data_IF_286709373507
#
_entry.id   IF_286709373507
#
_cell.length_a   1.000
_cell.length_b   1.000
_cell.length_c   1.000
_cell.angle_alpha   90.00
_cell.angle_beta   90.00
_cell.angle_gamma   90.00
#
_symmetry.space_group_name_H-M   'P 1'
#
loop_
_entity.id
_entity.type
_entity.pdbx_description
1 polymer ?
#
# COMPACT_ATOMS: atom_id res chain seq x y z
N UNK A 1 -16.81 22.06 -28.46
CA UNK A 1 -17.54 21.77 -28.32
C UNK A 1 -16.96 20.64 -26.80
N UNK A 2 -15.87 21.02 -26.39
CA UNK A 2 -15.25 20.35 -24.57
C UNK A 2 -14.70 21.19 -23.63
N UNK A 3 -15.41 22.74 -23.98
CA UNK A 3 -15.33 24.11 -23.12
C UNK A 3 -16.84 23.43 -22.26
N UNK A 4 -17.45 23.02 -22.00
CA UNK A 4 -18.73 23.44 -21.65
C UNK A 4 -18.74 22.17 -19.52
N UNK A 5 -17.53 21.59 -19.62
CA UNK A 5 -17.46 20.78 -18.65
C UNK A 5 -16.72 20.87 -17.76
N UNK A 6 -16.33 21.96 -17.52
CA UNK A 6 -15.07 22.57 -16.63
C UNK A 6 -15.60 23.76 -15.88
N UNK A 7 -16.68 24.43 -15.93
CA UNK A 7 -17.13 26.02 -15.35
C UNK A 7 -17.91 25.65 -14.29
N UNK A 8 -18.50 24.60 -13.61
CA UNK A 8 -19.50 25.12 -12.66
C UNK A 8 -18.93 23.83 -11.44
N UNK A 9 -18.03 23.02 -11.44
CA UNK A 9 -17.26 22.93 -9.82
C UNK A 9 -16.54 23.95 -8.72
N UNK A 10 -17.25 24.66 -7.88
CA UNK A 10 -17.37 25.33 -7.08
C UNK A 10 -16.12 25.27 -6.21
N UNK A 11 -14.83 25.21 -7.29
CA UNK A 11 -13.83 24.74 -6.11
C UNK A 11 -13.23 25.43 -4.88
N UNK A 12 -14.13 26.24 -4.50
CA UNK A 12 -14.00 26.61 -2.98
C UNK A 12 -14.81 25.90 -2.12
N UNK A 13 -16.03 25.58 -2.17
CA UNK A 13 -17.11 25.26 -1.54
C UNK A 13 -16.40 23.82 -1.10
N UNK A 14 -15.84 22.69 -2.18
CA UNK A 14 -15.34 21.40 -2.27
C UNK A 14 -14.54 21.32 -1.38
N UNK A 15 -13.38 22.15 -1.00
CA UNK A 15 -12.39 21.76 -0.54
C UNK A 15 -12.34 22.15 0.84
N UNK A 16 -12.99 23.05 1.60
CA UNK A 16 -14.02 23.13 3.06
C UNK A 16 -14.71 22.13 3.68
N UNK A 17 -14.90 21.05 2.90
CA UNK A 17 -16.21 19.85 3.14
C UNK A 17 -15.22 18.99 3.41
N UNK A 18 -13.89 18.77 2.33
CA UNK A 18 -13.21 17.58 2.41
C UNK A 18 -12.12 17.75 3.84
N UNK A 19 -11.78 18.91 4.27
CA UNK A 19 -10.94 19.12 4.69
C UNK A 19 -11.51 19.43 6.61
N UNK A 20 -12.86 19.10 6.86
CA UNK A 20 -13.13 18.69 8.22
C UNK A 20 -12.89 18.48 9.44
N UNK A 21 -12.07 18.21 10.40
CA UNK A 21 -11.71 17.46 11.20
C UNK A 21 -12.82 16.29 11.72
N UNK A 22 -14.14 16.66 11.49
CA UNK A 22 -14.88 16.31 12.15
C UNK A 22 -15.11 14.99 11.17
N UNK A 23 -15.09 15.43 9.66
CA UNK A 23 -15.56 14.32 8.48
C UNK A 23 -14.08 13.28 8.35
N UNK A 24 -13.20 13.71 8.29
CA UNK A 24 -11.67 12.80 8.83
C UNK A 24 -11.95 11.99 10.12
N UNK A 25 -12.31 12.49 11.27
CA UNK A 25 -12.77 11.54 12.56
C UNK A 25 -13.29 10.72 12.20
N UNK A 26 -14.96 11.10 11.73
CA UNK A 26 -16.12 10.23 11.39
C UNK A 26 -15.42 8.97 10.67
N UNK A 27 -14.58 9.37 9.00
CA UNK A 27 -13.94 7.94 8.68
C UNK A 27 -13.20 7.52 9.56
N UNK A 28 -12.31 8.09 10.62
CA UNK A 28 -11.70 7.28 11.83
C UNK A 28 -12.36 5.69 12.42
N UNK A 29 -13.47 6.41 12.64
CA UNK A 29 -14.36 5.92 13.90
C UNK A 29 -15.45 4.83 13.19
N UNK A 30 -15.01 4.99 11.93
CA UNK A 30 -16.26 4.03 11.09
C UNK A 30 -16.26 2.39 11.52
N UNK A 31 -17.04 1.92 11.47
CA UNK A 31 -17.37 0.82 11.91
C UNK A 31 -17.01 -0.50 10.48
N UNK A 32 -16.90 0.38 9.86
CA UNK A 32 -15.93 -0.04 8.58
C UNK A 32 -14.00 -0.74 8.66
N UNK A 33 -13.70 0.13 9.66
CA UNK A 33 -12.44 -0.40 9.98
C UNK A 33 -12.85 -0.93 11.38
N UNK A 34 -12.24 -2.31 11.64
CA UNK A 34 -12.52 -2.38 13.02
C UNK A 34 -11.18 -2.88 12.89
N UNK A 35 -10.84 -3.01 14.60
CA UNK A 35 -9.53 -3.29 15.09
C UNK A 35 -9.40 -5.01 15.17
N UNK A 36 -8.36 -5.38 15.13
CA UNK A 36 -8.40 -7.19 15.26
C UNK A 36 -9.83 -8.05 16.35
N UNK A 37 -9.94 -7.44 17.17
CA UNK A 37 -10.45 -7.77 18.65
C UNK A 37 -12.02 -7.78 18.16
N UNK A 38 -12.15 -6.41 17.62
CA UNK A 38 -13.59 -6.01 16.88
C UNK A 38 -14.31 -6.96 15.85
N UNK A 39 -13.08 -6.82 15.13
CA UNK A 39 -13.14 -7.99 13.73
C UNK A 39 -13.55 -9.48 14.21
N UNK A 40 -13.22 -9.70 14.93
CA UNK A 40 -12.92 -11.04 15.70
C UNK A 40 -14.02 -11.33 16.39
N UNK A 41 -14.78 -10.47 16.97
CA UNK A 41 -15.86 -11.05 18.02
C UNK A 41 -16.98 -10.69 17.54
N UNK A 42 -17.33 -9.52 16.29
CA UNK A 42 -18.30 -8.86 16.20
C UNK A 42 -19.24 -9.87 14.61
N UNK A 43 -20.53 -9.35 14.21
CA UNK A 43 -21.29 -9.99 13.54
C UNK A 43 -20.67 -10.59 12.44
N UNK A 44 -19.56 -9.89 11.71
CA UNK A 44 -18.84 -10.54 10.73
C UNK A 44 -17.09 -10.88 10.68
N UNK A 45 -17.22 -11.81 11.90
CA UNK A 45 -16.09 -12.56 12.00
C UNK A 45 -15.78 -13.70 11.71
N UNK A 46 -16.40 -14.15 10.57
CA UNK A 46 -16.23 -15.12 10.03
C UNK A 46 -15.77 -14.67 8.50
N UNK A 47 -16.15 -13.57 8.09
CA UNK A 47 -15.42 -12.96 6.85
C UNK A 47 -14.76 -12.23 7.17
N UNK A 48 -14.28 -11.56 8.25
CA UNK A 48 -12.69 -11.14 8.33
C UNK A 48 -11.61 -12.13 8.31
N UNK A 49 -12.29 -12.91 9.22
CA UNK A 49 -11.26 -14.85 9.61
C UNK A 49 -10.70 -14.94 7.74
N UNK A 50 -11.59 -15.23 7.12
CA UNK A 50 -11.76 -15.81 5.51
C UNK A 50 -10.09 -15.07 5.56
N UNK A 51 -11.22 -13.44 5.42
CA UNK A 51 -10.36 -11.78 4.26
C UNK A 51 -8.51 -12.75 5.40
N UNK A 52 -8.02 -13.12 6.47
CA UNK A 52 -6.87 -12.79 7.18
C UNK A 52 -6.44 -14.36 6.21
N UNK A 53 -6.91 -15.24 6.64
CA UNK A 53 -6.63 -16.66 6.40
C UNK A 53 -5.73 -16.33 4.85
N UNK A 54 -6.99 -15.75 3.92
CA UNK A 54 -6.30 -15.50 2.55
C UNK A 54 -5.29 -14.29 2.46
N UNK A 55 -5.21 -13.08 3.10
CA UNK A 55 -3.55 -12.18 3.25
C UNK A 55 -2.81 -13.02 3.35
N UNK A 56 -2.69 -13.84 4.73
CA UNK A 56 -1.26 -14.95 4.84
C UNK A 56 -0.84 -15.79 3.92
N UNK A 57 -2.03 -16.57 3.74
CA UNK A 57 -1.75 -17.77 2.07
C UNK A 57 -1.12 -16.83 1.23
N UNK A 58 -1.67 -14.95 0.87
CA UNK A 58 -1.41 -14.83 -0.50
C UNK A 58 0.08 -14.48 -0.48
N UNK A 59 0.61 -14.19 1.73
CA UNK A 59 1.83 -13.59 1.42
C UNK A 59 3.19 -14.82 1.68
N UNK A 60 2.62 -16.02 1.95
CA UNK A 60 3.61 -17.19 2.13
C UNK A 60 3.65 -17.65 0.98
N UNK A 61 2.45 -17.27 0.00
CA UNK A 61 2.81 -18.31 -1.66
C UNK A 61 3.44 -17.72 -2.29
N UNK A 62 3.54 -16.33 -1.80
CA UNK A 62 4.65 -15.02 -2.29
C UNK A 62 6.15 -14.77 -1.85
N UNK A 63 6.13 -15.76 -0.78
CA UNK A 63 7.19 -16.17 -0.55
C UNK A 63 8.40 -14.81 0.47
N UNK A 64 7.23 -14.00 1.23
CA UNK A 64 7.69 -12.87 2.02
C UNK A 64 8.08 -12.86 2.94
N UNK A 65 8.26 -13.61 3.78
CA UNK A 65 9.09 -14.13 5.08
C UNK A 65 9.62 -15.70 5.22
N UNK A 66 10.50 -15.59 6.10
CA UNK A 66 11.20 -17.11 7.12
C UNK A 66 10.64 -17.06 8.68
N UNK A 67 9.88 -17.99 8.68
CA UNK A 67 9.52 -18.37 10.25
C UNK A 67 10.57 -18.97 10.88
N UNK A 68 11.37 -17.56 11.86
CA UNK A 68 12.39 -18.22 13.05
C UNK A 68 11.88 -17.66 14.23
N UNK A 69 13.01 -18.51 14.67
CA UNK A 69 13.00 -18.67 16.61
C UNK A 69 13.32 -17.28 16.60
N UNK A 70 12.81 -16.64 17.80
CA UNK A 70 13.54 -15.13 17.85
C UNK A 70 14.35 -15.02 19.32
N UNK A 71 15.56 -14.44 18.75
CA UNK A 71 16.13 -13.97 19.98
C UNK A 71 16.57 -12.71 20.15
N UNK A 72 17.22 -12.95 21.61
CA UNK A 72 17.11 -11.84 22.09
C UNK A 72 18.43 -10.49 21.47
N UNK A 73 18.86 -10.75 20.86
CA UNK A 73 19.18 -9.32 19.59
C UNK A 73 18.54 -9.07 18.61
N UNK A 74 17.77 -9.37 18.36
CA UNK A 74 17.09 -9.00 17.61
C UNK A 74 15.89 -7.88 17.56
N UNK A 75 15.75 -6.70 17.31
CA UNK A 75 15.34 -5.53 17.30
C UNK A 75 13.49 -6.10 16.13
N UNK A 76 12.61 -6.80 16.92
CA UNK A 76 11.29 -7.07 16.62
C UNK A 76 10.23 -6.02 16.63
N UNK A 77 9.31 -5.31 15.51
CA UNK A 77 8.51 -4.51 14.99
C UNK A 77 7.18 -5.42 15.36
N UNK A 78 6.54 -4.32 16.00
CA UNK A 78 5.20 -4.86 16.00
C UNK A 78 4.14 -5.07 14.67
N UNK A 79 3.87 -6.05 14.89
CA UNK A 79 2.56 -6.09 13.56
C UNK A 79 1.51 -5.77 14.01
N UNK A 80 0.50 -5.87 12.46
CA UNK A 80 -0.92 -5.10 13.21
C UNK A 80 -2.14 -5.23 11.89
N UNK A 81 -3.08 -5.24 12.27
CA UNK A 81 -4.27 -5.89 10.95
C UNK A 81 -5.02 -4.27 10.23
N UNK A 82 -5.16 -4.21 9.50
CA UNK A 82 -5.76 -3.46 9.06
C UNK A 82 -7.08 -3.59 7.87
N UNK A 83 -7.85 -4.05 8.85
CA UNK A 83 -9.62 -4.41 8.02
C UNK A 83 -10.13 -3.27 7.24
N UNK A 84 -10.99 -3.77 6.54
CA UNK A 84 -12.20 -3.04 5.98
C UNK A 84 -13.47 -3.48 5.63
N UNK A 85 -14.32 -2.94 5.59
CA UNK A 85 -15.69 -3.56 5.23
C UNK A 85 -15.73 -2.17 4.19
N UNK A 86 -15.88 -2.54 2.75
CA UNK A 86 -16.22 -2.12 1.68
C UNK A 86 -18.04 -2.82 1.62
N UNK A 87 -18.45 -1.22 1.49
CA UNK A 87 -20.28 -1.60 1.20
C UNK A 87 -20.45 -1.12 -0.48
N UNK A 88 -21.46 -1.51 -0.55
CA UNK A 88 -22.82 -0.78 -1.24
C UNK A 88 -23.16 0.13 -1.37
N UNK A 89 -23.67 1.07 -1.95
CA UNK A 89 -24.19 2.56 -1.77
C UNK A 89 -25.62 1.71 -1.22
N UNK A 90 -26.16 1.24 -0.86
CA UNK A 90 -27.31 0.84 -0.38
C UNK A 90 -26.69 0.11 1.27
N UNK A 91 -25.19 0.63 1.66
CA UNK A 91 -25.13 0.14 3.01
C UNK A 91 -25.19 -1.34 2.99
N UNK A 92 -25.41 -2.35 2.33
CA UNK A 92 -25.07 -3.52 2.05
C UNK A 92 -23.54 -4.27 1.72
N UNK A 93 -23.10 -5.41 2.63
CA UNK A 93 -21.96 -5.41 2.13
C UNK A 93 -21.54 -6.19 1.27
N UNK A 94 -20.43 -5.44 0.59
CA UNK A 94 -19.32 -5.76 -0.96
C UNK A 94 -18.79 -6.77 -0.60
N UNK A 95 -17.54 -6.08 0.22
CA UNK A 95 -16.77 -7.06 0.24
C UNK A 95 -15.75 -6.40 1.93
N UNK A 96 -15.49 -7.73 2.51
CA UNK A 96 -14.16 -7.76 3.68
C UNK A 96 -12.70 -7.82 3.53
N UNK A 97 -11.85 -7.14 3.39
CA UNK A 97 -10.73 -7.13 3.57
C UNK A 97 -9.38 -6.97 4.39
N UNK A 98 -8.86 -7.62 4.83
CA UNK A 98 -7.84 -7.56 5.73
C UNK A 98 -6.41 -7.59 4.99
N UNK A 99 -5.55 -6.66 5.77
CA UNK A 99 -4.07 -6.60 5.15
C UNK A 99 -3.41 -6.39 6.53
N UNK A 100 -2.28 -7.79 6.61
CA UNK A 100 -1.17 -7.70 7.50
C UNK A 100 -0.54 -6.73 7.56
N UNK A 101 0.00 -5.85 7.87
CA UNK A 101 1.00 -4.85 8.27
C UNK A 101 2.02 -4.95 9.28
N UNK A 102 3.28 -4.51 9.57
CA UNK A 102 3.93 -4.06 9.89
C UNK A 102 3.97 -2.62 10.58
N UNK A 103 4.30 -2.34 12.24
CA UNK A 103 4.43 -0.80 12.73
C UNK A 103 5.30 -0.38 12.10
N UNK A 104 5.45 0.06 10.36
CA UNK A 104 6.66 0.97 10.58
C UNK A 104 7.06 2.96 11.39
N UNK A 105 5.88 3.12 12.54
CA UNK A 105 5.75 3.73 13.62
C UNK A 105 6.94 3.25 14.76
N UNK A 106 7.45 2.27 14.79
CA UNK A 106 8.17 1.62 15.36
C UNK A 106 9.64 1.18 15.02
N UNK A 107 9.82 1.21 13.35
CA UNK A 107 11.62 1.29 12.87
C UNK A 107 12.13 2.61 13.32
N UNK A 108 13.37 1.60 13.70
CA UNK A 108 14.61 2.77 13.83
C UNK A 108 15.61 2.99 12.95
N UNK A 109 15.82 4.51 12.83
CA UNK A 109 17.25 4.65 11.99
C UNK A 109 18.19 3.89 12.08
N UNK A 110 18.57 3.26 10.72
CA UNK A 110 20.45 2.63 10.96
C UNK A 110 20.22 1.51 11.26
N UNK A 111 18.62 0.90 11.43
CA UNK A 111 18.85 -0.69 12.17
C UNK A 111 18.08 -1.14 11.08
N UNK A 112 16.31 -0.30 11.10
CA UNK A 112 15.13 -1.00 10.39
C UNK A 112 15.37 -0.39 8.91
N UNK A 113 15.84 0.47 9.08
CA UNK A 113 15.57 1.24 7.61
C UNK A 113 16.62 2.19 7.71
N UNK A 114 17.11 2.72 6.14
CA UNK A 114 17.86 4.20 6.08
C UNK A 114 16.77 5.43 5.77
N UNK A 115 16.98 6.44 6.98
CA UNK A 115 15.68 7.62 6.66
C UNK A 115 16.48 8.40 5.88
N UNK A 116 18.01 8.52 4.91
CA UNK A 116 18.02 9.17 3.67
C UNK A 116 17.45 7.93 2.33
N UNK A 117 17.05 7.11 2.59
CA UNK A 117 16.55 6.11 1.17
C UNK A 117 14.84 5.63 1.20
N UNK A 118 13.94 6.58 2.12
CA UNK A 118 12.71 6.09 1.91
C UNK A 118 12.00 7.04 1.49
N UNK A 119 12.78 8.32 0.51
CA UNK A 119 11.93 9.01 -0.31
C UNK A 119 10.93 8.19 -1.36
N UNK A 120 10.11 7.92 -1.79
CA UNK A 120 9.80 7.42 -3.18
C UNK A 120 8.85 8.70 -3.81
N UNK A 121 9.42 8.64 -5.29
CA UNK A 121 8.42 9.71 -6.42
C UNK A 121 7.11 9.10 -6.58
N UNK A 122 6.49 10.38 -6.79
CA UNK A 122 5.23 9.92 -7.03
C UNK A 122 4.84 10.83 -8.18
N UNK A 123 3.82 10.44 -9.18
CA UNK A 123 3.87 10.97 -10.75
C UNK A 123 3.19 12.15 -10.48
N UNK A 124 3.33 13.42 -10.86
CA UNK A 124 2.76 14.61 -10.94
C UNK A 124 1.14 14.63 -11.52
N UNK A 125 0.56 15.09 -11.57
CA UNK A 125 -0.87 15.55 -11.80
C UNK A 125 -0.82 16.30 -13.13
N UNK A 126 0.15 17.13 -13.36
CA UNK A 126 0.55 17.57 -14.53
C UNK A 126 1.08 16.10 -15.84
N UNK A 127 2.23 15.36 -15.38
CA UNK A 127 2.29 14.78 -15.94
C UNK A 127 1.49 13.72 -17.00
N UNK A 128 0.31 13.04 -15.28
CA UNK A 128 -0.90 12.21 -15.77
C UNK A 128 -2.05 13.04 -16.94
N UNK A 129 -1.65 14.36 -16.73
CA UNK A 129 -3.17 15.35 -17.29
C UNK A 129 -2.25 15.59 -18.70
N UNK A 130 -0.61 15.71 -19.22
CA UNK A 130 -0.13 15.34 -20.14
C UNK A 130 -0.82 14.69 -21.08
N UNK A 131 0.10 13.01 -20.32
CA UNK A 131 -0.20 12.17 -20.50
C UNK A 131 -1.74 11.74 -21.46
N UNK A 132 -2.75 11.67 -20.69
CA UNK A 132 -4.27 12.12 -21.47
C UNK A 132 -4.26 12.91 -22.59
N UNK A 133 -4.07 14.01 -22.33
CA UNK A 133 -4.23 15.06 -23.67
C UNK A 133 -3.14 14.52 -24.81
N UNK A 134 -2.25 14.26 -24.89
CA UNK A 134 -1.59 13.49 -25.96
C UNK A 134 -2.32 12.01 -26.71
N UNK A 135 -2.25 11.40 -25.61
CA UNK A 135 -3.42 10.11 -25.90
C UNK A 135 -4.68 10.31 -27.00
N UNK A 136 -5.30 11.71 -26.53
CA UNK A 136 -6.58 11.79 -27.21
C UNK A 136 -5.83 12.24 -28.64
N UNK A 137 -4.67 13.60 -28.63
CA UNK A 137 -4.89 14.42 -29.55
C UNK A 137 -4.44 13.32 -31.07
N UNK A 138 -3.03 12.39 -30.18
CA UNK A 138 -2.37 11.59 -31.02
C UNK A 138 -2.94 10.48 -31.48
N UNK A 139 -3.93 9.98 -31.84
CA UNK A 139 -5.04 8.93 -30.92
C UNK A 139 -4.44 7.77 -30.56
N UNK A 140 -3.52 7.75 -29.19
CA UNK A 140 -2.74 6.58 -28.69
C UNK A 140 -3.69 5.49 -28.08
N UNK A 141 -3.50 4.32 -27.87
CA UNK A 141 -3.81 2.99 -27.24
C UNK A 141 -3.76 3.73 -26.05
N UNK A 142 -4.50 3.25 -24.42
CA UNK A 142 -3.99 3.67 -23.54
C UNK A 142 -4.46 2.35 -22.93
N UNK A 143 -3.85 2.13 -21.52
CA UNK A 143 -3.79 0.89 -20.42
C UNK A 143 -3.40 1.64 -19.40
N UNK A 144 -4.96 0.67 -18.31
CA UNK A 144 -4.34 0.87 -16.94
C UNK A 144 -4.13 -0.62 -16.62
N UNK A 145 -3.20 -0.51 -15.44
CA UNK A 145 -2.70 -1.86 -14.78
C UNK A 145 -2.34 -1.28 -13.44
N UNK A 146 -3.03 -2.44 -12.47
CA UNK A 146 -3.19 -1.94 -11.12
C UNK A 146 -2.63 -3.13 -10.75
N UNK A 147 -1.41 -3.20 -9.52
CA UNK A 147 -0.56 -4.26 -9.20
C UNK A 147 -1.19 -4.66 -7.75
N UNK A 148 -1.55 -6.41 -7.55
CA UNK A 148 -1.90 -6.88 -6.50
C UNK A 148 -1.49 -6.84 -5.68
N UNK A 149 -0.97 -6.53 -4.09
CA UNK A 149 -0.45 -6.56 -3.31
C UNK A 149 1.18 -6.00 -3.46
N UNK A 150 1.05 -4.99 -3.88
CA UNK A 150 2.33 -4.03 -4.72
C UNK A 150 3.74 -3.97 -4.08
N UNK A 151 3.78 -3.67 -2.94
CA UNK A 151 5.09 -3.89 -2.29
C UNK A 151 5.81 -5.48 -1.83
N UNK A 152 4.96 -6.31 -1.95
CA UNK A 152 5.49 -7.57 -1.54
C UNK A 152 6.16 -8.29 -2.86
N UNK A 153 6.03 -7.83 -3.75
CA UNK A 153 7.05 -7.76 -5.39
C UNK A 153 8.48 -6.70 -4.96
N UNK A 154 8.90 -6.15 -4.19
CA UNK A 154 9.73 -5.58 -4.05
C UNK A 154 10.74 -6.42 -2.82
N UNK A 155 12.01 -6.96 -2.85
CA UNK A 155 12.74 -7.00 -1.86
C UNK A 155 13.09 -6.23 -1.06
N UNK A 156 13.48 -6.86 0.19
CA UNK A 156 13.40 -5.53 1.39
C UNK A 156 14.52 -4.86 1.77
N UNK A 157 15.44 -5.64 1.25
CA UNK A 157 17.34 -4.62 1.17
C UNK A 157 17.96 -5.47 1.64
N UNK A 158 19.21 -4.77 2.24
CA UNK A 158 20.16 -5.56 2.77
C UNK A 158 20.10 -5.69 4.06
N UNK A 159 19.13 -4.96 4.78
CA UNK A 159 19.10 -5.14 6.38
C UNK A 159 17.24 -6.21 6.30
N UNK A 160 18.50 -6.75 8.14
CA UNK A 160 17.41 -7.60 8.45
C UNK A 160 16.32 -6.59 8.82
N UNK A 161 14.87 -7.30 8.49
CA UNK A 161 13.75 -6.94 9.22
C UNK A 161 13.03 -7.85 10.16
N UNK A 162 12.48 -7.90 11.62
CA UNK A 162 12.09 -8.43 11.91
C UNK A 162 10.66 -8.58 12.33
N UNK A 163 9.59 -9.08 12.42
CA UNK A 163 8.72 -8.91 13.14
C UNK A 163 7.49 -9.71 13.53
N UNK A 164 6.68 -9.05 14.11
CA UNK A 164 6.09 -10.39 14.95
C UNK A 164 4.74 -10.86 14.34
N UNK A 165 4.81 -12.06 14.08
CA UNK A 165 3.67 -13.14 13.61
C UNK A 165 2.47 -11.65 13.52
N UNK A 166 1.65 -12.48 12.72
CA UNK A 166 0.22 -11.72 12.47
C UNK A 166 -0.84 -12.63 13.43
N UNK A 167 -1.71 -12.12 14.33
CA UNK A 167 -2.96 -11.97 15.37
C UNK A 167 -3.43 -13.16 15.18
N UNK A 168 -3.58 -14.09 15.97
CA UNK A 168 -4.66 -15.53 14.99
C UNK A 168 -3.20 -16.68 14.24
N UNK A 169 -1.86 -15.93 14.17
CA UNK A 169 -1.46 -16.61 13.44
C UNK A 169 0.12 -17.06 14.44
N UNK A 170 -0.15 -16.65 15.47
CA UNK A 170 1.68 -16.96 15.73
C UNK A 170 1.51 -18.34 16.42
N UNK A 171 3.17 -18.66 16.41
CA UNK A 171 3.64 -20.06 16.49
C UNK A 171 4.64 -19.42 17.59
N UNK A 172 4.34 -19.88 19.17
CA UNK A 172 5.14 -19.47 20.23
C UNK A 172 6.52 -19.59 19.94
N UNK A 173 7.51 -18.26 20.55
CA UNK A 173 8.82 -18.04 20.40
C UNK A 173 9.35 -17.72 18.91
N UNK A 174 8.25 -17.85 17.83
CA UNK A 174 8.96 -17.45 16.85
C UNK A 174 8.39 -15.87 16.33
N UNK A 175 9.16 -15.10 15.12
CA UNK A 175 9.18 -14.15 14.62
C UNK A 175 9.10 -14.47 12.95
N UNK A 176 8.80 -13.20 12.38
CA UNK A 176 9.16 -13.35 10.71
C UNK A 176 10.22 -12.36 10.64
N UNK A 177 11.08 -12.95 9.26
CA UNK A 177 12.61 -12.37 9.35
C UNK A 177 11.72 -12.54 7.64
N UNK A 178 11.66 -10.63 7.39
CA UNK A 178 11.35 -10.17 6.00
C UNK A 178 12.12 -10.42 5.00
N UNK A 179 11.44 -10.86 4.09
CA UNK A 179 12.41 -11.52 2.32
C UNK A 179 12.45 -9.84 1.60
N UNK A 180 10.84 -9.78 1.71
CA UNK A 180 10.04 -8.74 0.90
C UNK A 180 9.28 -7.35 1.64
N UNK A 181 9.41 -6.51 0.59
CA UNK A 181 8.77 -5.11 1.35
C UNK A 181 7.13 -5.80 1.66
N UNK A 182 6.44 -5.31 2.62
CA UNK A 182 5.79 -5.33 3.23
C UNK A 182 4.64 -4.24 4.01
N UNK A 183 3.53 -4.11 3.81
CA UNK A 183 2.91 -3.21 4.28
C UNK A 183 3.24 -2.03 5.55
N UNK A 184 3.48 -1.24 5.76
CA UNK A 184 3.51 -0.58 6.80
C UNK A 184 5.12 0.19 7.02
N UNK A 185 5.99 -0.35 6.08
CA UNK A 185 7.36 -0.19 6.48
C UNK A 185 7.36 0.98 5.58
N UNK A 186 8.60 1.54 6.46
CA UNK A 186 8.58 3.13 5.40
C UNK A 186 9.41 2.89 3.86
N UNK A 187 10.21 2.11 4.26
CA UNK A 187 10.83 1.62 3.05
C UNK A 187 9.92 1.32 2.03
N UNK A 188 9.60 0.25 1.87
CA UNK A 188 8.15 -0.54 0.98
C UNK A 188 7.90 0.41 -0.07
N UNK A 189 7.57 1.84 0.18
CA UNK A 189 7.00 3.03 -1.13
C UNK A 189 8.25 2.81 -2.31
N UNK A 190 9.58 3.20 -1.67
CA UNK A 190 10.97 2.95 -2.78
C UNK A 190 11.58 2.29 -2.83
N UNK A 191 11.54 0.81 -2.22
CA UNK A 191 11.68 -0.82 -2.93
C UNK A 191 10.65 -0.97 -3.84
N UNK A 192 9.60 -0.74 -3.76
CA UNK A 192 8.58 -1.32 -4.85
C UNK A 192 9.04 -0.05 -6.17
N UNK A 193 9.33 1.29 -5.86
CA UNK A 193 9.32 2.08 -6.82
C UNK A 193 10.72 1.40 -7.98
N UNK A 194 11.56 1.33 -6.94
CA UNK A 194 12.83 0.87 -7.89
C UNK A 194 12.84 -0.85 -8.40
N UNK A 195 11.94 -1.41 -7.92
CA UNK A 195 11.65 -2.31 -8.26
C UNK A 195 10.98 -2.52 -9.86
N UNK A 196 10.07 -1.70 -9.78
CA UNK A 196 9.33 -1.27 -11.28
C UNK A 196 9.92 -0.81 -11.75
N UNK A 197 10.99 0.62 -11.71
CA UNK A 197 11.77 1.30 -13.04
C UNK A 197 12.52 0.18 -13.25
N UNK A 198 13.91 -0.52 -12.15
CA UNK A 198 14.19 -1.59 -12.76
C UNK A 198 13.33 -2.51 -14.25
N UNK A 199 12.38 -2.64 -13.76
CA UNK A 199 11.72 -3.60 -14.93
C UNK A 199 11.20 -3.27 -16.10
N UNK A 200 10.94 -1.47 -15.96
CA UNK A 200 10.34 -1.01 -16.87
C UNK A 200 12.39 -0.48 -18.14
N UNK A 201 12.79 -0.24 -17.10
CA UNK A 201 14.43 -0.04 -17.47
C UNK A 201 14.88 -1.59 -18.34
N UNK A 202 14.59 -2.94 -17.50
CA UNK A 202 14.97 -4.32 -18.72
C UNK A 202 14.30 -4.51 -19.93
N UNK A 203 12.86 -3.98 -19.61
CA UNK A 203 12.48 -3.88 -21.02
C UNK A 203 12.23 -2.50 -22.06
N UNK A 204 13.38 -2.09 -22.00
CA UNK A 204 13.81 -0.90 -22.62
C UNK A 204 13.58 0.44 -22.75
N UNK A 205 12.61 0.61 -21.36
CA UNK A 205 11.92 2.15 -21.14
C UNK A 205 12.94 2.92 -20.32
N UNK A 206 12.72 4.46 -20.14
CA UNK A 206 14.43 5.06 -19.51
C UNK A 206 13.05 5.89 -18.45
N UNK A 207 13.40 6.42 -17.71
CA UNK A 207 13.08 7.55 -17.02
C UNK A 207 13.75 8.77 -17.10
N UNK A 208 12.37 9.43 -17.53
CA UNK A 208 12.43 10.62 -17.70
C UNK A 208 12.47 12.04 -16.47
N UNK A 209 14.30 11.96 -15.66
CA UNK A 209 13.96 12.88 -14.92
C UNK A 209 14.33 14.39 -14.84
N UNK A 210 14.22 14.63 -15.73
CA UNK A 210 13.83 15.90 -16.07
C UNK A 210 12.62 16.45 -15.94
N UNK A 211 11.57 15.71 -16.27
CA UNK A 211 10.20 15.94 -16.05
C UNK A 211 10.02 15.64 -14.98
N UNK A 212 9.61 14.24 -15.03
CA UNK A 212 9.01 13.12 -14.21
C UNK A 212 9.59 11.68 -13.56
N UNK A 213 10.37 12.00 -12.93
CA UNK A 213 10.96 10.64 -12.76
C UNK A 213 10.07 9.14 -12.48
N UNK A 214 8.74 9.49 -12.79
CA UNK A 214 8.07 8.37 -12.67
C UNK A 214 7.17 8.28 -14.29
N UNK A 215 7.73 9.00 -15.27
CA UNK A 215 7.58 8.95 -16.05
C UNK A 215 8.54 8.23 -17.19
N UNK A 216 8.21 7.03 -17.67
CA UNK A 216 9.07 6.30 -18.38
C UNK A 216 8.78 6.38 -20.03
N UNK A 217 9.57 6.21 -20.97
CA UNK A 217 9.65 6.19 -22.01
C UNK A 217 10.45 5.54 -23.05
N UNK A 218 9.79 4.54 -23.78
CA UNK A 218 10.88 3.56 -24.62
C UNK A 218 11.08 4.20 -26.09
N UNK A 219 12.11 3.66 -27.14
CA UNK A 219 12.32 4.66 -28.35
C UNK A 219 11.23 3.35 -29.22
#
# INVERSE_FOLDING_TARGET
KLWSLTTDYDFEHSTCEWLHPAILAAKANSEDNPSWEEAMNGPLSDGYWESANKEVKTLEDMDVWDVIPRTSDMNVLPSTWAFKCKRFPDGSVRKLKGRFCVRGDRQKDGIDYDSSEIYSPVVSWNTVRLLLILSVVLGLQTKQVDYTAAFVHAPIGDLDVFCEMPSGFSEPGCVLKLKKSLYGLKQAPINFFNHIKGKLEHAGFKSNDTIDSCLFISD
#
